data_IF_334148496160
#
_entry.id   IF_334148496160
#
_cell.length_a   1.000
_cell.length_b   1.000
_cell.length_c   1.000
_cell.angle_alpha   90.00
_cell.angle_beta   90.00
_cell.angle_gamma   90.00
#
_symmetry.space_group_name_H-M   'P 1'
#
loop_
_entity.id
_entity.type
_entity.pdbx_description
1 polymer ?
#
# COMPACT_ATOMS: atom_id res chain seq x y z
N UNK A 1 52.17 3.20 18.45
CA UNK A 1 50.49 2.92 19.17
C UNK A 1 49.56 3.76 17.92
N UNK A 2 49.88 3.47 16.64
CA UNK A 2 48.66 4.86 15.97
C UNK A 2 47.84 4.02 15.29
N UNK A 3 47.44 2.35 15.02
CA UNK A 3 46.61 2.22 14.45
C UNK A 3 45.20 1.28 15.66
N UNK A 4 45.38 1.34 16.50
CA UNK A 4 44.76 0.31 17.36
C UNK A 4 43.44 0.90 17.34
N UNK A 5 42.70 1.81 17.04
CA UNK A 5 41.35 1.82 16.87
C UNK A 5 40.48 2.25 14.99
N UNK A 6 41.39 2.07 14.34
CA UNK A 6 41.05 2.05 13.20
C UNK A 6 39.61 1.04 12.31
N UNK A 7 40.14 -0.47 12.59
CA UNK A 7 39.30 -1.57 12.23
C UNK A 7 38.15 -1.13 13.13
N UNK A 8 38.19 -0.94 14.56
CA UNK A 8 36.66 -0.60 14.98
C UNK A 8 35.87 0.78 14.71
N UNK A 9 36.81 1.98 14.44
CA UNK A 9 36.22 3.06 13.41
C UNK A 9 35.15 2.54 12.42
N UNK A 10 35.99 2.36 11.41
CA UNK A 10 35.31 1.39 9.88
C UNK A 10 34.33 0.53 10.58
N UNK A 11 34.02 -0.39 11.31
CA UNK A 11 33.02 -0.71 11.73
C UNK A 11 31.85 -0.41 12.41
N UNK A 12 31.94 0.52 13.13
CA UNK A 12 31.24 1.45 13.80
C UNK A 12 30.39 2.75 12.83
N UNK A 13 31.47 2.99 11.69
CA UNK A 13 31.32 4.29 10.61
C UNK A 13 30.08 3.30 9.91
N UNK A 14 30.56 1.96 9.05
CA UNK A 14 29.99 1.57 8.49
C UNK A 14 27.92 1.20 9.08
N UNK A 15 27.85 0.40 10.19
CA UNK A 15 26.60 0.24 11.34
C UNK A 15 25.88 1.69 11.31
N UNK A 16 26.68 2.74 11.07
CA UNK A 16 25.86 4.26 11.70
C UNK A 16 25.05 4.63 10.15
N UNK A 17 25.77 4.20 9.05
CA UNK A 17 25.62 4.63 7.41
C UNK A 17 24.63 3.59 6.93
N UNK A 18 24.99 2.67 7.51
CA UNK A 18 23.60 1.70 7.24
C UNK A 18 22.34 2.08 7.81
N UNK A 19 22.11 2.58 9.46
CA UNK A 19 21.38 3.40 10.16
C UNK A 19 20.71 4.13 9.54
N UNK A 20 21.06 5.13 8.97
CA UNK A 20 21.08 6.56 8.13
C UNK A 20 19.97 6.08 7.06
N UNK A 21 21.09 5.42 6.19
CA UNK A 21 20.42 4.88 5.05
C UNK A 21 19.29 4.40 4.92
N UNK A 22 18.60 3.47 6.25
CA UNK A 22 17.23 2.80 6.95
C UNK A 22 16.31 4.16 6.69
N UNK A 23 16.88 5.24 7.56
CA UNK A 23 16.20 6.33 8.05
C UNK A 23 16.40 7.19 6.75
N UNK A 24 16.56 7.40 5.66
CA UNK A 24 16.77 8.32 4.86
C UNK A 24 15.81 7.37 3.82
N UNK A 25 15.37 6.29 3.39
CA UNK A 25 14.91 5.35 2.71
C UNK A 25 13.58 5.03 3.26
N UNK A 26 13.05 5.51 4.71
CA UNK A 26 12.02 5.56 5.23
C UNK A 26 11.12 6.75 5.06
N UNK A 27 12.20 7.99 4.65
CA UNK A 27 11.73 9.28 4.62
C UNK A 27 11.48 9.29 3.42
N UNK A 28 12.36 9.04 2.37
CA UNK A 28 12.11 9.38 0.98
C UNK A 28 10.58 8.48 0.59
N UNK A 29 10.23 7.32 1.00
CA UNK A 29 9.22 6.40 0.52
C UNK A 29 7.65 6.82 1.20
N UNK A 30 7.90 7.49 2.46
CA UNK A 30 6.89 8.42 3.11
C UNK A 30 6.69 9.78 2.07
N UNK A 31 7.48 10.61 1.91
CA UNK A 31 7.72 11.62 1.00
C UNK A 31 6.93 11.32 -0.20
N UNK A 32 7.11 10.29 -1.04
CA UNK A 32 6.64 9.66 -2.65
C UNK A 32 4.92 9.10 -1.78
N UNK A 33 4.98 8.67 -0.98
CA UNK A 33 3.44 8.51 -0.53
C UNK A 33 2.56 9.34 -0.13
N UNK A 34 3.12 10.29 0.67
CA UNK A 34 2.51 12.01 0.64
C UNK A 34 2.06 12.43 -0.67
N UNK A 35 3.03 12.39 -1.49
CA UNK A 35 2.96 13.21 -2.91
C UNK A 35 1.94 12.67 -3.73
N UNK A 36 1.77 11.35 -3.79
CA UNK A 36 0.92 10.37 -4.62
C UNK A 36 -0.50 10.55 -4.06
N UNK A 37 -0.76 11.09 -2.38
CA UNK A 37 -1.78 10.68 -1.83
C UNK A 37 -3.15 11.82 -2.63
N UNK A 38 -2.74 12.77 -2.30
CA UNK A 38 -4.21 13.62 -3.47
C UNK A 38 -4.38 13.26 -4.57
N UNK A 39 -3.42 12.95 -5.64
CA UNK A 39 -4.13 11.54 -6.72
C UNK A 39 -4.86 10.36 -6.75
N UNK A 40 -4.50 9.67 -5.52
CA UNK A 40 -5.15 8.70 -5.28
C UNK A 40 -6.56 8.84 -4.36
N UNK A 41 -6.67 9.79 -3.71
CA UNK A 41 -7.87 10.58 -3.42
C UNK A 41 -9.00 10.64 -4.70
N UNK A 42 -8.14 11.40 -5.90
CA UNK A 42 -9.34 11.60 -6.67
C UNK A 42 -9.62 10.47 -7.68
N UNK A 43 -8.44 9.24 -7.42
CA UNK A 43 -9.31 8.24 -8.06
C UNK A 43 -10.22 7.15 -7.02
N UNK A 44 -10.02 7.54 -5.80
CA UNK A 44 -10.67 6.90 -4.55
C UNK A 44 -12.17 6.75 -4.74
N UNK A 45 -12.24 8.29 -4.26
CA UNK A 45 -13.86 8.77 -3.99
C UNK A 45 -14.70 8.42 -5.21
N UNK A 46 -14.36 8.19 -6.84
CA UNK A 46 -15.44 7.61 -7.37
C UNK A 46 -15.67 5.97 -7.33
N UNK A 47 -14.10 5.41 -7.22
CA UNK A 47 -14.22 3.63 -7.52
C UNK A 47 -15.15 3.29 -5.89
N UNK A 48 -15.18 4.48 -4.97
CA UNK A 48 -16.08 3.79 -3.95
C UNK A 48 -17.43 4.35 -3.97
N UNK A 49 -17.52 5.70 -5.04
CA UNK A 49 -19.02 6.15 -5.34
C UNK A 49 -19.57 4.98 -6.04
N UNK A 50 -18.82 4.18 -7.47
CA UNK A 50 -19.20 3.20 -8.18
C UNK A 50 -19.48 2.10 -7.67
N UNK A 51 -18.90 1.52 -6.60
CA UNK A 51 -18.69 0.45 -6.19
C UNK A 51 -20.44 0.43 -5.16
N UNK A 52 -20.75 1.64 -4.38
CA UNK A 52 -21.56 2.86 -3.45
C UNK A 52 -22.97 2.03 -4.56
N UNK A 53 -22.76 2.63 -5.76
CA UNK A 53 -23.81 2.40 -6.78
C UNK A 53 -24.25 1.10 -7.49
N UNK A 54 -23.15 0.27 -7.56
CA UNK A 54 -23.20 -1.13 -8.09
C UNK A 54 -24.11 -1.72 -6.74
N UNK A 55 -23.84 -1.52 -5.60
CA UNK A 55 -24.56 -2.55 -4.59
C UNK A 55 -26.23 -2.25 -4.08
N UNK A 56 -26.13 -0.60 -4.50
CA UNK A 56 -27.90 -0.47 -4.57
C UNK A 56 -28.29 -1.02 -5.78
N UNK A 57 -27.73 -0.75 -6.90
CA UNK A 57 -28.84 -1.62 -7.78
C UNK A 57 -28.80 -3.24 -8.06
N UNK A 58 -27.99 -3.70 -7.78
CA UNK A 58 -28.00 -4.90 -7.05
C UNK A 58 -28.81 -5.18 -5.96
N UNK A 59 -29.18 -4.38 -4.94
CA UNK A 59 -30.18 -4.51 -3.87
C UNK A 59 -31.74 -4.28 -4.63
N UNK A 60 -31.72 -3.48 -5.72
CA UNK A 60 -33.25 -3.51 -5.96
C UNK A 60 -33.65 -4.39 -7.24
N UNK A 61 -32.58 -5.01 -7.63
CA UNK A 61 -32.33 -6.29 -8.68
C UNK A 61 -32.09 -7.57 -7.73
N UNK A 62 -33.26 -8.75 -8.14
CA UNK A 62 -32.63 -10.00 -8.04
C UNK A 62 -31.60 -10.64 -8.35
N UNK A 63 -29.94 -10.12 -9.06
CA UNK A 63 -29.21 -10.36 -8.91
C UNK A 63 -28.18 -10.39 -7.74
N UNK A 64 -27.25 -11.63 -7.45
CA UNK A 64 -26.53 -12.25 -6.50
C UNK A 64 -24.99 -11.08 -6.34
N UNK A 65 -24.84 -10.61 -5.36
CA UNK A 65 -23.51 -9.90 -5.07
C UNK A 65 -22.62 -11.08 -5.43
N UNK A 66 -21.60 -11.37 -5.76
CA UNK A 66 -20.70 -12.53 -5.88
C UNK A 66 -19.80 -12.99 -4.87
N UNK A 67 -19.88 -13.43 -3.57
CA UNK A 67 -18.97 -13.62 -2.37
C UNK A 67 -18.04 -13.72 -3.04
N UNK A 68 -17.68 -14.79 -4.06
CA UNK A 68 -16.40 -14.92 -4.03
C UNK A 68 -15.02 -13.76 -4.81
N UNK A 69 -15.90 -12.69 -5.16
CA UNK A 69 -15.44 -11.24 -5.61
C UNK A 69 -15.23 -10.45 -4.48
N UNK A 70 -16.17 -10.60 -3.33
CA UNK A 70 -15.78 -9.80 -2.26
C UNK A 70 -14.53 -10.45 -1.26
N UNK A 71 -14.53 -11.82 -1.06
CA UNK A 71 -13.84 -12.53 -0.22
C UNK A 71 -12.54 -12.03 -1.10
N UNK A 72 -12.09 -12.22 -2.29
CA UNK A 72 -11.05 -12.00 -3.01
C UNK A 72 -10.87 -10.38 -3.11
N UNK A 73 -11.26 -9.73 -2.95
CA UNK A 73 -10.80 -7.71 -2.91
C UNK A 73 -10.80 -7.72 -1.46
N UNK A 74 -11.29 -8.35 -0.44
CA UNK A 74 -10.59 -8.14 0.97
C UNK A 74 -9.26 -8.25 1.05
N UNK A 75 -8.66 -9.85 0.77
CA UNK A 75 -7.65 -10.13 0.96
C UNK A 75 -6.92 -9.97 -0.01
N UNK A 76 -6.83 -9.17 -0.97
CA UNK A 76 -6.26 -8.69 -2.04
C UNK A 76 -5.81 -7.46 -1.69
N UNK A 77 -6.73 -6.81 -0.94
CA UNK A 77 -6.62 -5.07 -0.26
C UNK A 77 -5.50 -5.75 1.00
N UNK A 78 -5.83 -5.97 1.74
CA UNK A 78 -5.33 -6.84 2.86
C UNK A 78 -3.18 -6.98 2.28
N UNK A 79 -3.46 -8.05 1.72
CA UNK A 79 -2.36 -8.81 1.04
C UNK A 79 -1.46 -7.56 0.31
N UNK A 80 -1.95 -6.43 -0.22
CA UNK A 80 -1.31 -5.01 -1.11
C UNK A 80 -0.79 -4.34 0.01
N UNK A 81 -1.78 -4.23 1.75
CA UNK A 81 -1.06 -3.50 2.14
C UNK A 81 -0.29 -3.67 3.38
N UNK A 82 -0.49 -4.88 3.37
CA UNK A 82 0.84 -5.83 4.24
C UNK A 82 2.17 -5.98 3.40
N UNK A 83 2.02 -6.18 1.64
CA UNK A 83 3.56 -6.23 1.14
C UNK A 83 3.82 -4.86 0.96
N UNK A 84 2.78 -3.61 1.23
CA UNK A 84 3.36 -1.94 1.28
C UNK A 84 4.27 -1.44 2.29
N UNK A 85 3.89 -2.37 3.67
CA UNK A 85 4.31 -2.21 4.60
C UNK A 85 5.92 -2.91 4.78
N UNK A 86 5.57 -3.78 4.32
CA UNK A 86 7.16 -4.52 4.14
C UNK A 86 8.17 -4.02 3.36
N UNK A 87 7.59 -3.48 2.42
CA UNK A 87 8.22 -2.52 1.24
C UNK A 87 8.89 -1.62 2.01
N UNK A 88 7.93 -0.64 2.99
CA UNK A 88 8.93 0.23 3.71
C UNK A 88 9.99 -0.09 4.67
N UNK A 89 10.19 -1.36 4.92
CA UNK A 89 11.25 -1.73 6.18
C UNK A 89 12.26 -2.25 5.12
N UNK A 90 11.72 -2.50 4.04
CA UNK A 90 13.10 -3.79 3.25
C UNK A 90 14.34 -2.99 3.03
N UNK A 91 15.47 -2.74 3.09
CA UNK A 91 16.43 -1.87 3.18
C UNK A 91 17.50 -2.24 1.40
N UNK A 92 16.42 -1.95 0.53
CA UNK A 92 16.70 -2.57 -1.55
C UNK A 92 15.88 -0.98 -2.19
N UNK A 93 16.60 -0.99 -2.84
CA UNK A 93 15.97 0.10 -3.85
C UNK A 93 14.78 -0.56 -4.25
N UNK A 94 13.86 0.68 -4.19
CA UNK A 94 12.71 -0.45 -4.78
C UNK A 94 12.14 0.97 -5.89
N UNK A 95 11.47 0.73 -7.08
CA UNK A 95 11.34 1.49 -8.14
C UNK A 95 10.30 2.39 -7.37
N UNK A 96 10.31 4.15 -7.55
CA UNK A 96 9.72 4.77 -7.36
C UNK A 96 7.95 4.31 -7.77
N UNK A 97 7.94 3.40 -8.96
CA UNK A 97 6.70 3.24 -9.56
C UNK A 97 5.58 2.29 -8.48
N UNK A 98 6.80 1.72 -8.39
CA UNK A 98 5.78 0.40 -7.33
C UNK A 98 5.05 0.77 -6.06
N UNK A 99 4.89 1.88 -5.50
CA UNK A 99 4.17 2.86 -4.73
C UNK A 99 3.01 3.39 -5.05
N UNK A 100 3.03 3.61 -6.10
CA UNK A 100 1.79 4.14 -6.84
C UNK A 100 0.67 3.22 -7.55
N UNK A 101 1.55 1.93 -8.24
CA UNK A 101 0.40 1.06 -8.45
C UNK A 101 0.33 0.30 -7.59
N UNK A 102 0.49 0.14 -6.78
CA UNK A 102 -0.14 -0.64 -5.34
C UNK A 102 -1.29 0.40 -4.80
N UNK A 103 -0.59 1.29 -4.49
CA UNK A 103 -2.13 2.42 -4.31
C UNK A 103 -3.24 2.40 -5.35
N UNK A 104 -2.79 2.05 -6.53
CA UNK A 104 -3.96 2.32 -7.36
C UNK A 104 -5.12 1.25 -7.39
N UNK A 105 -3.87 0.30 -7.16
CA UNK A 105 -4.77 -1.62 -7.66
C UNK A 105 -5.52 -1.51 -6.32
N UNK A 106 -5.04 -1.49 -4.90
CA UNK A 106 -5.91 -0.93 -3.96
C UNK A 106 -7.34 -0.10 -3.57
N UNK A 107 -7.33 1.19 -4.62
CA UNK A 107 -8.40 1.44 -4.55
C UNK A 107 -9.53 1.01 -5.67
N UNK A 108 -9.03 0.62 -6.45
CA UNK A 108 -10.07 -0.45 -7.61
C UNK A 108 -10.88 -1.37 -6.48
N UNK A 109 -9.58 -2.52 -6.05
CA UNK A 109 -10.03 -3.40 -5.50
C UNK A 109 -11.08 -2.84 -4.19
N UNK A 110 -10.94 -1.99 -3.48
CA UNK A 110 -11.80 -1.31 -2.54
C UNK A 110 -12.93 -1.22 -2.76
N UNK A 111 -12.91 -0.36 -3.92
CA UNK A 111 -14.59 0.15 -4.79
C UNK A 111 -15.52 -1.83 -5.12
N UNK A 112 -14.41 -2.37 -5.30
CA UNK A 112 -14.80 -3.94 -5.78
C UNK A 112 -15.66 -4.55 -4.63
N UNK A 113 -15.19 -4.29 -3.25
CA UNK A 113 -15.27 -4.76 -2.56
C UNK A 113 -17.15 -4.61 -1.65
N UNK A 114 -17.23 -2.36 -1.82
CA UNK A 114 -18.04 -1.63 -1.70
C UNK A 114 -19.02 -2.36 -2.18
N UNK A 115 -18.76 -2.53 -3.89
CA UNK A 115 -20.14 -3.22 -4.86
C UNK A 115 -20.07 -4.62 -4.85
N UNK A 116 -19.40 -5.11 -4.06
CA UNK A 116 -20.07 -6.64 -3.59
C UNK A 116 -20.29 -6.97 -2.62
N UNK A 117 -20.75 -6.09 -1.61
CA UNK A 117 -20.81 -5.82 -0.39
C UNK A 117 -22.33 -7.13 -0.29
N UNK A 118 -22.15 -7.94 0.77
CA UNK A 118 -23.12 -9.44 0.22
C UNK A 118 -24.86 -8.30 1.29
N UNK A 119 -25.81 -9.01 0.75
CA UNK A 119 -27.23 -7.94 1.16
C UNK A 119 -27.29 -8.90 2.53
N UNK A 120 -27.37 -8.02 3.70
CA UNK A 120 -27.88 -8.53 4.91
C UNK A 120 -29.52 -7.96 4.60
N UNK A 121 -30.53 -9.30 4.81
CA UNK A 121 -32.06 -9.16 4.72
C UNK A 121 -32.10 -8.76 5.66
#
# INVERSE_FOLDING_TARGET
MQDMGKGWFVWVKGRMEAFVNVIYQFYTRLALLAAWAPYMLILFVPAVYDGMMTWRIKRTNFDYASPVLHRYSVRGTMYLMAGLFIAFFIPIALDPVVIPMTMMTCCVLVGLTFGNLQKRV
#
